data_IF_021697126240
#
_entry.id   IF_021697126240
#
_cell.length_a   1.000
_cell.length_b   1.000
_cell.length_c   1.000
_cell.angle_alpha   90.00
_cell.angle_beta   90.00
_cell.angle_gamma   90.00
#
_symmetry.space_group_name_H-M   'P 1'
#
loop_
_entity.id
_entity.type
_entity.pdbx_description
1 polymer ?
#
# COMPACT_ATOMS: atom_id res chain seq x y z
N UNK A 1 -5.46 35.33 9.32
CA UNK A 1 -4.87 34.16 10.47
C UNK A 1 -4.22 33.27 10.40
N UNK A 2 -2.84 33.51 10.60
CA UNK A 2 -1.89 32.08 9.65
C UNK A 2 -1.89 31.53 10.59
N UNK A 3 -2.56 30.26 10.01
CA UNK A 3 -3.17 29.20 10.94
C UNK A 3 -2.04 28.08 10.87
N UNK A 4 -1.07 27.79 11.43
CA UNK A 4 -0.21 26.79 11.25
C UNK A 4 1.00 27.31 10.90
N UNK A 5 2.36 27.24 11.09
CA UNK A 5 3.34 27.46 10.66
C UNK A 5 3.58 26.61 9.03
N UNK A 6 4.98 26.92 8.20
CA UNK A 6 5.29 26.43 6.93
C UNK A 6 5.44 24.72 7.46
N UNK A 7 4.29 23.66 7.22
CA UNK A 7 3.95 22.47 7.22
C UNK A 7 4.71 22.36 5.72
N UNK A 8 6.23 21.75 5.35
CA UNK A 8 6.53 21.45 4.16
C UNK A 8 6.78 20.46 3.70
N UNK A 9 6.43 19.64 5.27
CA UNK A 9 6.88 18.15 4.84
C UNK A 9 6.22 16.93 4.13
N UNK A 10 6.66 16.34 3.37
CA UNK A 10 5.18 15.69 2.88
C UNK A 10 6.16 13.91 2.76
N UNK A 11 5.60 12.91 2.04
CA UNK A 11 6.13 12.05 1.95
C UNK A 11 6.09 10.95 1.04
N UNK A 12 6.97 10.16 0.00
CA UNK A 12 6.59 9.25 -1.21
C UNK A 12 7.26 8.26 -0.52
N UNK A 13 6.13 7.16 -0.36
CA UNK A 13 6.52 5.83 0.52
C UNK A 13 7.32 5.13 -0.61
N UNK A 14 7.54 3.95 -0.17
CA UNK A 14 8.66 2.78 -0.99
C UNK A 14 8.51 2.36 -1.95
N UNK A 15 9.26 2.33 -2.80
CA UNK A 15 8.88 1.50 -4.12
C UNK A 15 7.80 2.36 -5.15
N UNK A 16 7.65 3.75 -4.20
CA UNK A 16 6.79 4.68 -5.35
C UNK A 16 7.98 4.97 -6.46
N UNK A 17 7.15 5.86 -7.91
CA UNK A 17 7.67 5.75 -8.79
C UNK A 17 7.13 7.63 -9.33
N UNK A 18 7.82 8.27 -10.27
CA UNK A 18 7.76 9.58 -10.65
C UNK A 18 8.25 8.96 -12.47
N UNK A 19 6.50 9.14 -12.87
CA UNK A 19 7.38 9.23 -14.70
C UNK A 19 7.70 10.38 -15.25
N UNK A 20 8.17 10.68 -16.19
CA UNK A 20 9.12 11.94 -16.82
C UNK A 20 7.74 13.08 -16.45
N UNK A 21 8.35 14.32 -16.53
CA UNK A 21 7.91 15.58 -16.20
C UNK A 21 6.70 15.32 -14.85
N UNK A 22 6.47 14.54 -13.90
CA UNK A 22 5.88 14.93 -13.20
C UNK A 22 6.65 15.79 -12.05
N UNK A 23 4.99 16.37 -11.59
CA UNK A 23 5.79 16.93 -10.46
C UNK A 23 4.49 17.42 -9.13
N UNK A 24 4.95 17.45 -8.08
CA UNK A 24 4.48 17.31 -6.70
C UNK A 24 4.42 18.49 -5.53
N UNK A 25 3.78 19.42 -5.61
CA UNK A 25 3.35 20.66 -5.03
C UNK A 25 3.41 19.75 -3.21
N UNK A 26 4.56 20.32 -2.65
CA UNK A 26 4.19 20.08 -1.31
C UNK A 26 3.80 21.11 -0.59
N UNK A 27 2.85 20.26 0.67
CA UNK A 27 2.92 18.82 1.40
C UNK A 27 2.58 18.15 0.47
N UNK A 28 2.65 16.32 0.34
CA UNK A 28 1.72 15.54 -0.12
C UNK A 28 2.62 14.10 0.57
N UNK A 29 1.41 13.07 0.35
CA UNK A 29 1.51 11.64 0.97
C UNK A 29 0.94 10.79 0.54
N UNK A 30 2.60 10.20 -0.58
CA UNK A 30 1.99 9.48 -1.57
C UNK A 30 2.35 7.87 -0.95
N UNK A 31 1.32 7.18 -1.61
CA UNK A 31 1.26 5.66 -0.57
C UNK A 31 2.42 4.98 -0.97
N UNK A 32 2.40 3.81 -0.74
CA UNK A 32 3.63 2.71 -1.30
C UNK A 32 3.18 2.07 -2.59
N UNK A 33 4.88 1.88 -3.34
CA UNK A 33 4.75 1.38 -4.60
C UNK A 33 3.54 2.24 -5.55
N UNK A 34 3.33 3.10 -5.34
CA UNK A 34 2.39 4.51 -6.78
C UNK A 34 3.71 4.71 -7.75
N UNK A 35 2.32 5.22 -8.91
CA UNK A 35 3.30 5.97 -9.86
C UNK A 35 2.17 7.12 -9.89
N UNK A 36 3.22 8.42 -9.96
CA UNK A 36 2.96 9.49 -10.14
C UNK A 36 3.03 9.79 -11.51
N UNK A 37 2.30 10.61 -11.59
CA UNK A 37 2.43 11.03 -13.67
C UNK A 37 1.52 12.66 -13.63
N UNK A 38 2.21 13.29 -14.12
CA UNK A 38 1.81 14.72 -14.32
C UNK A 38 2.05 15.98 -13.37
N UNK A 39 1.50 16.79 -13.17
CA UNK A 39 1.19 18.21 -11.94
C UNK A 39 0.76 18.24 -11.25
N UNK A 40 0.46 17.70 -9.69
CA UNK A 40 -0.13 17.54 -9.02
C UNK A 40 0.22 19.00 -7.64
N UNK A 41 -1.10 19.35 -7.65
CA UNK A 41 -0.78 20.88 -7.08
C UNK A 41 -1.69 21.22 -5.81
N UNK A 42 -2.73 20.12 -5.80
CA UNK A 42 -3.69 19.88 -4.42
C UNK A 42 -3.11 19.53 -3.02
N UNK A 43 -2.15 19.12 -2.90
CA UNK A 43 -1.43 18.17 -1.61
C UNK A 43 -1.81 16.75 -1.58
N UNK A 44 -1.93 15.91 -2.55
CA UNK A 44 -2.63 14.85 -2.26
C UNK A 44 -2.33 13.90 -1.06
N UNK A 45 -2.87 13.43 -0.41
CA UNK A 45 -2.93 12.38 0.55
C UNK A 45 -3.21 10.82 0.05
N UNK A 46 -2.53 10.26 -0.11
CA UNK A 46 -2.86 8.90 -1.10
C UNK A 46 -2.42 7.63 0.14
N UNK A 47 -1.95 8.07 1.17
CA UNK A 47 -0.84 6.76 1.84
C UNK A 47 -2.23 5.68 2.54
N UNK A 48 -3.22 5.81 2.45
CA UNK A 48 -4.25 4.52 2.85
C UNK A 48 -4.76 4.47 1.05
N UNK A 49 -4.10 4.32 0.35
CA UNK A 49 -4.29 3.50 -1.06
C UNK A 49 -2.69 3.36 -1.87
N UNK A 50 -1.97 2.45 -1.66
CA UNK A 50 -0.75 1.75 -1.83
C UNK A 50 -0.89 1.04 -3.05
N UNK A 51 0.08 0.88 -3.90
CA UNK A 51 -0.33 0.48 -5.50
C UNK A 51 -0.94 1.09 -6.00
N UNK A 52 -1.05 2.50 -6.39
CA UNK A 52 -2.22 3.03 -7.06
C UNK A 52 -1.32 4.00 -8.09
N UNK A 53 -2.41 4.52 -9.18
CA UNK A 53 -1.73 5.42 -10.12
C UNK A 53 -2.27 6.84 -9.65
N UNK A 54 -1.65 8.32 -9.65
CA UNK A 54 -2.09 9.20 -9.73
C UNK A 54 -1.79 9.95 -10.70
N UNK A 55 -2.69 10.32 -11.20
CA UNK A 55 -2.50 11.46 -12.80
C UNK A 55 -3.53 12.75 -12.89
N UNK A 56 -2.78 13.26 -13.65
CA UNK A 56 -3.42 14.60 -13.37
C UNK A 56 -4.40 14.81 -14.51
N UNK A 57 -5.61 15.28 -14.68
CA UNK A 57 -6.39 15.24 -15.30
C UNK A 57 -7.06 16.88 -15.19
N UNK A 58 -7.46 17.34 -15.77
CA UNK A 58 -7.95 19.30 -16.15
C UNK A 58 -7.55 19.53 -15.05
N UNK A 59 -5.80 19.87 -14.43
CA UNK A 59 -5.57 20.40 -13.09
C UNK A 59 -5.89 19.74 -12.23
N UNK A 60 -6.78 18.70 -11.56
CA UNK A 60 -7.37 17.85 -10.69
C UNK A 60 -6.10 16.31 -10.50
N UNK A 61 -5.91 15.86 -9.39
CA UNK A 61 -5.33 14.63 -9.10
C UNK A 61 -6.49 13.88 -9.35
N UNK A 62 -6.76 12.65 -10.08
CA UNK A 62 -7.02 11.42 -10.19
C UNK A 62 -6.23 10.36 -9.69
N UNK A 63 -6.53 9.92 -8.47
CA UNK A 63 -6.28 8.31 -8.36
C UNK A 63 -7.17 7.13 -8.45
N UNK A 64 -6.05 5.85 -9.20
CA UNK A 64 -6.67 4.76 -9.36
C UNK A 64 -6.21 4.02 -8.38
N UNK A 65 -6.70 3.55 -7.43
CA UNK A 65 -6.67 2.68 -6.31
C UNK A 65 -5.82 1.32 -6.97
N UNK A 66 -4.65 0.58 -6.68
CA UNK A 66 -4.33 -0.54 -7.05
C UNK A 66 -4.00 -0.80 -8.12
N UNK A 67 -4.30 0.26 -9.15
CA UNK A 67 -3.68 -0.36 -10.62
C UNK A 67 -2.19 -0.53 -10.75
N UNK A 68 -1.53 -0.40 -9.44
CA UNK A 68 -0.48 -0.65 -10.52
C UNK A 68 0.42 -2.51 -10.06
N UNK A 69 -0.39 -2.82 -9.01
CA UNK A 69 -0.99 -4.20 -8.83
C UNK A 69 -0.80 -5.29 -10.11
N UNK A 70 -1.14 -4.74 -11.01
CA UNK A 70 -1.44 -6.06 -12.30
C UNK A 70 -0.16 -5.62 -13.26
N UNK A 71 0.97 -4.90 -12.60
CA UNK A 71 1.70 -3.86 -13.75
C UNK A 71 3.20 -4.97 -13.87
N UNK A 72 3.56 -5.66 -14.86
CA UNK A 72 4.07 -6.08 -14.95
C UNK A 72 5.57 -5.84 -14.23
N UNK A 73 5.92 -4.45 -14.71
CA UNK A 73 7.11 -3.61 -14.06
C UNK A 73 7.48 -3.99 -12.91
N UNK A 74 6.03 -4.08 -12.07
CA UNK A 74 6.22 -3.77 -10.71
C UNK A 74 6.80 -4.85 -9.87
N UNK A 75 6.28 -6.01 -11.00
CA UNK A 75 6.65 -7.61 -10.28
C UNK A 75 8.51 -7.85 -10.82
N UNK A 76 8.77 -7.53 -11.79
CA UNK A 76 9.75 -7.33 -12.45
C UNK A 76 10.73 -6.48 -11.32
N UNK A 77 10.57 -5.34 -11.15
CA UNK A 77 11.75 -4.83 -10.09
C UNK A 77 11.78 -5.60 -9.01
N UNK A 78 10.29 -5.99 -8.34
CA UNK A 78 10.10 -6.51 -6.84
C UNK A 78 11.00 -7.80 -7.07
N UNK A 79 11.00 -8.13 -8.15
CA UNK A 79 12.36 -9.59 -8.65
C UNK A 79 13.94 -9.63 -8.79
N UNK A 80 13.64 -8.07 -9.21
CA UNK A 80 15.13 -7.46 -10.17
C UNK A 80 16.10 -6.81 -8.45
N UNK A 81 15.23 -6.29 -7.77
CA UNK A 81 15.67 -5.40 -6.68
C UNK A 81 16.63 -6.72 -5.81
N UNK A 82 16.19 -7.50 -5.10
CA UNK A 82 16.93 -8.65 -4.48
C UNK A 82 18.55 -8.87 -4.94
N UNK A 83 18.42 -9.36 -6.72
CA UNK A 83 19.67 -9.63 -7.61
C UNK A 83 20.34 -8.49 -7.72
N UNK A 84 19.62 -7.34 -7.48
CA UNK A 84 20.67 -6.04 -7.49
C UNK A 84 21.26 -5.39 -6.61
N UNK A 85 21.49 -6.56 -5.10
CA UNK A 85 21.58 -6.16 -4.03
C UNK A 85 22.99 -6.55 -3.47
N UNK A 86 24.08 -5.50 -3.73
CA UNK A 86 25.51 -5.85 -4.28
C UNK A 86 26.47 -5.63 -2.58
N UNK A 87 25.62 -5.47 -1.84
CA UNK A 87 26.01 -5.28 -0.38
C UNK A 87 27.51 -6.15 -0.15
N UNK A 88 28.59 -5.88 -0.27
CA UNK A 88 29.60 -6.55 0.57
C UNK A 88 30.05 -6.40 2.05
N UNK A 89 29.26 -5.54 2.89
CA UNK A 89 29.82 -5.52 4.26
C UNK A 89 29.37 -6.69 5.02
N UNK A 90 30.34 -7.11 5.89
CA UNK A 90 30.28 -8.25 6.38
C UNK A 90 28.86 -8.04 7.66
N UNK A 91 28.90 -6.84 7.97
CA UNK A 91 27.73 -6.48 9.10
C UNK A 91 27.23 -5.59 8.48
N UNK A 92 25.66 -5.62 7.65
CA UNK A 92 24.59 -5.12 7.24
C UNK A 92 23.97 -4.54 8.16
N UNK A 93 23.76 -3.41 8.48
CA UNK A 93 23.53 -2.02 9.51
C UNK A 93 21.64 -1.92 9.07
N UNK A 94 21.38 -2.29 8.01
CA UNK A 94 20.18 -2.03 7.17
C UNK A 94 19.69 -3.02 6.69
N UNK A 95 18.00 -3.24 7.14
CA UNK A 95 17.07 -4.23 7.05
C UNK A 95 16.18 -3.72 5.44
N UNK A 96 16.90 -4.50 4.48
CA UNK A 96 16.18 -4.18 3.28
C UNK A 96 15.05 -4.85 2.88
N UNK A 97 14.16 -5.03 3.18
CA UNK A 97 12.74 -6.03 2.59
C UNK A 97 12.06 -5.68 1.38
N UNK A 98 12.55 -6.67 0.68
CA UNK A 98 12.12 -6.37 -0.93
C UNK A 98 10.80 -6.74 -1.29
N UNK A 99 10.17 -7.35 -0.46
CA UNK A 99 8.53 -7.92 -0.96
C UNK A 99 7.70 -6.64 -0.71
N UNK A 100 6.47 -7.18 -1.46
CA UNK A 100 5.65 -6.03 -1.85
C UNK A 100 4.53 -6.07 -1.23
N UNK A 101 3.74 -7.25 -0.84
CA UNK A 101 3.17 -7.66 0.14
C UNK A 101 3.39 -8.02 1.49
N UNK A 102 3.51 -6.84 2.21
CA UNK A 102 4.16 -7.32 3.63
C UNK A 102 3.41 -6.84 4.65
N UNK A 103 2.81 -6.74 5.96
CA UNK A 103 2.22 -6.74 7.10
C UNK A 103 2.24 -5.19 6.70
N UNK A 104 3.03 -4.13 6.56
CA UNK A 104 2.88 -2.54 6.28
C UNK A 104 2.29 -2.10 5.11
N UNK A 105 1.83 -2.81 4.18
CA UNK A 105 1.40 -2.70 2.85
C UNK A 105 0.06 -3.29 2.78
N UNK A 106 0.29 -4.63 3.20
CA UNK A 106 -2.00 -5.28 3.56
C UNK A 106 -2.26 -4.62 4.42
N UNK A 107 -1.80 -4.28 5.85
CA UNK A 107 -2.79 -2.91 6.22
C UNK A 107 -3.27 -1.73 5.66
N UNK A 108 -2.66 -1.11 4.65
CA UNK A 108 -2.96 -0.05 3.85
C UNK A 108 -3.72 -0.85 2.86
N UNK A 109 -3.51 -1.70 2.22
CA UNK A 109 -4.52 -2.62 1.39
C UNK A 109 -5.92 -2.54 1.54
N UNK A 110 -5.72 -3.20 3.24
CA UNK A 110 -7.10 -3.73 3.82
C UNK A 110 -8.18 -2.24 3.98
N UNK A 111 -7.17 -1.05 4.40
CA UNK A 111 -7.90 -0.10 5.03
C UNK A 111 -8.60 1.12 3.39
N UNK A 112 -7.66 1.10 2.31
CA UNK A 112 -8.51 1.12 1.35
C UNK A 112 -9.36 0.44 0.70
N UNK A 113 -9.51 -0.79 0.67
CA UNK A 113 -10.15 -1.64 0.80
C UNK A 113 -12.01 -0.98 1.19
N UNK A 114 -11.49 -0.98 2.76
CA UNK A 114 -12.93 -1.43 3.24
C UNK A 114 -13.50 0.51 3.02
N UNK A 115 -12.60 1.76 3.15
CA UNK A 115 -12.74 3.12 2.73
C UNK A 115 -13.57 3.06 1.22
N UNK A 116 -13.29 2.57 -0.01
CA UNK A 116 -13.75 2.41 -1.21
C UNK A 116 -15.00 1.32 -1.05
N UNK A 117 -15.13 0.55 0.21
CA UNK A 117 -16.49 -0.46 0.15
C UNK A 117 -17.26 0.76 0.92
N UNK A 118 -16.87 0.87 1.99
CA UNK A 118 -17.86 1.74 2.39
C UNK A 118 -18.12 2.99 2.14
N UNK A 119 -17.28 3.78 1.26
CA UNK A 119 -18.15 4.80 -0.02
C UNK A 119 -19.29 4.68 -0.64
N UNK A 120 -18.99 3.48 -1.24
CA UNK A 120 -19.89 2.63 -2.27
C UNK A 120 -21.53 2.09 -1.21
N UNK A 121 -21.44 1.73 -0.23
CA UNK A 121 -22.21 1.18 0.80
C UNK A 121 -23.37 2.74 0.79
N UNK A 122 -22.04 4.02 1.61
CA UNK A 122 -22.73 4.69 1.91
C UNK A 122 -22.93 6.36 0.53
N UNK A 123 -22.08 5.81 -0.36
CA UNK A 123 -22.94 7.24 -1.10
C UNK A 123 -23.98 6.74 -2.00
N UNK A 124 -24.64 5.53 -2.67
CA UNK A 124 -25.34 5.46 -3.32
C UNK A 124 -25.09 5.55 -4.83
N UNK A 125 -26.25 5.89 -5.27
CA UNK A 125 -26.53 6.29 -6.91
C UNK A 125 -25.77 7.88 -7.15
N UNK A 126 -25.03 8.58 -6.17
CA UNK A 126 -25.69 9.84 -6.23
C UNK A 126 -24.19 10.33 -6.13
N UNK A 127 -23.01 10.31 -5.74
CA UNK A 127 -21.72 10.87 -5.96
C UNK A 127 -20.83 9.87 -7.09
N UNK A 128 -20.30 10.84 -8.24
CA UNK A 128 -19.57 10.22 -9.24
C UNK A 128 -17.93 10.02 -8.86
N UNK A 129 -17.74 10.28 -7.68
CA UNK A 129 -16.37 9.58 -7.33
C UNK A 129 -16.47 10.12 -5.63
N UNK A 130 -15.18 9.54 -5.25
CA UNK A 130 -14.81 9.83 -3.77
C UNK A 130 -13.68 11.06 -3.33
N UNK A 131 -14.00 11.55 -2.87
CA UNK A 131 -13.20 12.65 -2.46
C UNK A 131 -11.86 12.24 -1.40
N UNK A 132 -10.36 12.61 -1.46
CA UNK A 132 -9.94 12.22 -0.62
C UNK A 132 -8.83 13.68 -0.78
N UNK A 133 -8.07 14.12 0.36
CA UNK A 133 -7.30 15.21 0.38
C UNK A 133 -6.26 15.29 -0.93
N UNK A 134 -6.65 16.31 -1.61
CA UNK A 134 -6.28 16.68 -2.85
C UNK A 134 -6.46 15.77 -3.91
N UNK A 135 -7.00 14.79 -3.99
CA UNK A 135 -7.39 13.95 -5.04
C UNK A 135 -8.60 13.58 -4.98
N UNK A 136 -9.07 12.88 -6.27
CA UNK A 136 -10.51 11.99 -6.39
C UNK A 136 -10.32 10.91 -6.77
N UNK A 137 -11.11 9.82 -6.69
CA UNK A 137 -11.18 8.75 -7.30
C UNK A 137 -12.60 8.28 -7.79
N UNK A 138 -12.40 8.25 -9.39
CA UNK A 138 -13.89 8.16 -9.92
C UNK A 138 -14.38 7.19 -9.37
N UNK A 139 -15.72 6.85 -9.66
CA UNK A 139 -16.69 5.94 -9.71
C UNK A 139 -16.06 4.27 -10.22
N UNK A 140 -15.54 4.12 -11.37
CA UNK A 140 -15.01 3.44 -12.31
C UNK A 140 -13.67 3.15 -11.28
N UNK A 141 -12.55 3.88 -11.11
CA UNK A 141 -11.92 3.46 -10.06
C UNK A 141 -12.35 2.80 -8.80
N UNK A 142 -13.39 3.34 -8.15
CA UNK A 142 -14.08 2.82 -6.76
C UNK A 142 -14.07 0.70 -7.12
N UNK A 143 -14.73 0.64 -7.95
CA UNK A 143 -15.11 -0.67 -8.20
C UNK A 143 -13.86 -1.09 -8.52
N UNK A 144 -13.30 -0.97 -9.70
CA UNK A 144 -11.78 -1.68 -9.94
C UNK A 144 -10.68 -1.54 -8.93
N UNK A 145 -10.60 -0.64 -7.68
CA UNK A 145 -9.77 -0.76 -6.60
C UNK A 145 -10.06 -1.88 -5.48
N UNK A 146 -11.75 -1.85 -5.18
CA UNK A 146 -12.14 -3.10 -4.56
C UNK A 146 -11.68 -4.59 -4.71
N UNK A 147 -12.17 -4.78 -6.52
CA UNK A 147 -11.81 -5.84 -6.41
C UNK A 147 -9.82 -6.17 -6.75
N UNK A 148 -9.45 -5.14 -6.68
CA UNK A 148 -7.88 -5.18 -7.23
C UNK A 148 -7.07 -5.29 -5.46
N UNK A 149 -7.48 -4.87 -4.74
CA UNK A 149 -7.27 -4.71 -3.24
C UNK A 149 -7.82 -5.86 -3.00
N UNK A 150 -9.00 -6.20 -2.94
CA UNK A 150 -9.74 -7.78 -2.77
C UNK A 150 -8.28 -9.01 -3.00
N UNK A 151 -8.15 -9.08 -4.34
CA UNK A 151 -7.44 -10.04 -5.27
C UNK A 151 -5.99 -9.78 -3.87
N UNK A 152 -5.48 -8.89 -3.88
CA UNK A 152 -4.16 -8.59 -3.33
C UNK A 152 -4.30 -9.02 -2.02
N UNK A 153 -5.51 -9.07 -1.23
CA UNK A 153 -5.87 -9.58 0.53
C UNK A 153 -5.65 -11.08 -0.02
N UNK A 154 -6.40 -11.76 -0.49
CA UNK A 154 -6.70 -13.19 -1.06
C UNK A 154 -5.02 -13.65 -1.00
N UNK A 155 -4.55 -12.74 -1.99
CA UNK A 155 -2.84 -13.55 -2.37
C UNK A 155 -2.29 -13.62 -0.65
N UNK A 156 -2.37 -12.53 -0.12
CA UNK A 156 -1.45 -12.10 0.86
C UNK A 156 -1.62 -12.99 2.48
N UNK A 157 -3.05 -13.51 2.39
CA UNK A 157 -3.44 -14.43 3.16
C UNK A 157 -3.60 -15.82 2.53
N UNK A 158 -3.27 -15.96 1.49
CA UNK A 158 -3.08 -17.52 0.48
C UNK A 158 -1.84 -17.82 0.79
N UNK A 159 -0.50 -16.38 0.80
CA UNK A 159 1.10 -17.02 1.05
C UNK A 159 0.92 -17.24 2.45
N UNK A 160 0.54 -16.58 3.64
CA UNK A 160 0.35 -16.77 5.09
C UNK A 160 -0.36 -18.23 5.21
N UNK A 161 -1.10 -18.58 4.31
CA UNK A 161 -1.83 -20.01 4.64
C UNK A 161 -0.75 -20.99 4.91
N UNK A 162 -0.22 -20.86 3.63
CA UNK A 162 0.67 -21.73 2.53
C UNK A 162 1.64 -21.86 3.74
N UNK A 163 2.56 -20.90 3.76
CA UNK A 163 3.21 -21.02 4.55
C UNK A 163 3.71 -21.12 5.71
N UNK A 164 2.30 -21.02 6.77
CA UNK A 164 2.20 -21.61 8.24
C UNK A 164 1.58 -22.89 8.40
N UNK A 165 1.07 -23.44 6.75
CA UNK A 165 0.78 -25.23 6.56
C UNK A 165 1.99 -25.83 6.12
N UNK A 166 3.02 -25.41 5.42
CA UNK A 166 4.05 -25.61 4.77
C UNK A 166 4.68 -26.54 5.53
N UNK A 167 5.04 -28.04 5.29
CA UNK A 167 5.69 -29.29 6.15
C UNK A 167 5.17 -29.72 7.28
N UNK A 168 3.50 -29.34 7.60
CA UNK A 168 2.53 -29.85 8.74
C UNK A 168 1.41 -30.96 8.16
N UNK A 169 1.30 -31.53 9.00
CA UNK A 169 0.31 -32.75 8.58
C UNK A 169 -0.75 -32.39 9.27
N UNK A 170 -1.68 -32.28 8.87
CA UNK A 170 -3.03 -32.06 9.75
C UNK A 170 -4.41 -33.03 9.44
N UNK A 171 -4.24 -34.02 10.10
CA UNK A 171 -5.53 -35.35 9.84
C UNK A 171 -7.23 -34.97 10.38
N UNK A 172 -7.32 -33.69 10.74
CA UNK A 172 -8.41 -33.36 11.26
C UNK A 172 -8.13 -31.37 11.07
N UNK A 173 -9.57 -31.17 11.50
CA UNK A 173 -10.49 -29.74 11.61
C UNK A 173 -9.76 -29.32 12.57
N UNK A 174 -9.86 -29.67 13.98
CA UNK A 174 -9.18 -29.45 15.20
C UNK A 174 -7.60 -29.27 15.14
N UNK A 175 -6.39 -30.52 14.63
CA UNK A 175 -5.46 -29.91 14.63
C UNK A 175 -5.02 -28.96 13.27
N UNK A 176 -6.11 -28.88 12.39
CA UNK A 176 -5.89 -27.96 11.34
C UNK A 176 -5.85 -26.41 11.98
N UNK A 177 -7.37 -26.25 12.66
CA UNK A 177 -7.72 -24.90 13.87
C UNK A 177 -6.27 -24.76 14.80
N UNK A 178 -5.62 -25.58 15.32
CA UNK A 178 -4.51 -25.52 16.31
C UNK A 178 -3.54 -24.66 15.76
N UNK A 179 -3.21 -25.24 14.82
CA UNK A 179 -1.78 -24.61 13.57
C UNK A 179 -2.02 -23.47 13.20
N UNK A 180 -3.09 -23.09 12.74
CA UNK A 180 -3.65 -21.69 12.67
C UNK A 180 -3.96 -20.58 14.13
N UNK A 181 -3.98 -21.03 14.67
CA UNK A 181 -4.23 -20.24 15.55
C UNK A 181 -3.33 -19.76 16.38
N UNK A 182 -3.15 -18.20 16.53
CA UNK A 182 -2.14 -17.11 16.58
C UNK A 182 -0.97 -17.70 18.14
N UNK A 183 0.69 -18.09 18.08
CA UNK A 183 1.20 -18.44 18.94
C UNK A 183 1.75 -16.96 20.01
N UNK A 184 0.83 -15.69 20.02
CA UNK A 184 1.17 -14.64 20.75
C UNK A 184 0.41 -13.57 20.34
N UNK A 185 1.17 -12.48 20.68
CA UNK A 185 0.48 -11.23 20.55
C UNK A 185 1.27 -10.63 19.67
N UNK A 186 2.20 -10.73 18.93
CA UNK A 186 3.43 -10.28 17.95
C UNK A 186 2.80 -10.01 16.90
N UNK A 187 3.05 -8.97 16.36
CA UNK A 187 2.49 -8.62 15.24
C UNK A 187 1.01 -7.96 14.90
N UNK A 188 0.23 -7.56 16.02
CA UNK A 188 -0.72 -6.79 16.44
C UNK A 188 -0.73 -5.62 16.15
N UNK A 189 -1.64 -4.74 16.34
CA UNK A 189 -1.74 -3.35 15.81
C UNK A 189 -0.98 -2.67 14.39
N UNK A 190 -0.52 -1.41 14.51
CA UNK A 190 -0.18 -0.70 13.22
C UNK A 190 1.32 -0.67 12.82
N UNK A 191 1.58 -1.11 11.75
CA UNK A 191 2.81 -1.33 11.12
C UNK A 191 3.14 -0.02 10.72
N UNK A 192 4.43 -0.33 10.69
CA UNK A 192 5.13 0.89 10.15
C UNK A 192 6.51 0.89 9.29
N UNK A 193 6.98 1.55 8.58
CA UNK A 193 8.19 1.14 7.77
C UNK A 193 9.22 2.36 8.99
N UNK A 194 10.44 1.88 9.08
CA UNK A 194 11.44 2.54 9.89
C UNK A 194 12.89 2.64 9.12
N UNK A 195 12.09 3.19 7.83
CA UNK A 195 13.89 2.98 6.84
C UNK A 195 14.08 1.42 6.13
N UNK A 196 12.96 0.65 6.15
CA UNK A 196 13.34 -0.59 5.53
C UNK A 196 12.82 -1.71 6.56
N UNK A 197 12.82 -1.21 8.05
CA UNK A 197 12.41 -2.34 8.83
C UNK A 197 10.59 -1.88 9.11
N UNK A 198 10.05 -2.70 8.72
CA UNK A 198 8.98 -3.28 9.22
C UNK A 198 8.27 -3.78 10.76
N UNK A 199 7.87 -2.90 11.22
CA UNK A 199 7.61 -3.38 12.88
C UNK A 199 6.00 -3.21 13.29
N UNK A 200 5.24 -3.63 14.20
CA UNK A 200 4.55 -2.92 14.78
C UNK A 200 4.96 -1.61 15.48
N UNK A 201 4.02 -1.08 15.78
CA UNK A 201 4.51 0.11 16.57
C UNK A 201 4.39 0.00 17.96
N UNK A 202 3.88 -1.25 18.72
CA UNK A 202 4.16 -0.95 19.70
C UNK A 202 5.47 -2.01 20.42
N UNK A 203 6.11 -2.10 19.43
CA UNK A 203 7.37 -3.19 19.24
C UNK A 203 8.60 -2.22 19.07
N UNK A 204 8.90 -0.92 18.77
CA UNK A 204 9.89 0.21 18.65
C UNK A 204 9.58 0.78 20.46
#
# INVERSE_FOLDING_TARGET
SYKLGPVHQGVVERGSKTASDSYILWPARIGAFSVVVGRHYGHPDTCDFPFSYLTEHNGETVLTPGNNLRKIGLIRDAEKWPRRDRRKSPKRLDLINFQLLTPYTIQKVLKGHQLLTEHKVTGGAKTDYLACTGARITSSSINNGIRLYGMAIDQSLGDCLVKRLENKQFESPNKLKSILSPEGNTGMGKWVDLAGLFAPEEAI
#
